data_IF_705729378211
#
_entry.id   IF_705729378211
#
_cell.length_a   1.000
_cell.length_b   1.000
_cell.length_c   1.000
_cell.angle_alpha   90.00
_cell.angle_beta   90.00
_cell.angle_gamma   90.00
#
_symmetry.space_group_name_H-M   'P 1'
#
loop_
_entity.id
_entity.type
_entity.pdbx_description
1 polymer ?
#
# COMPACT_ATOMS: atom_id res chain seq x y z
N UNK A 1 -38.90 12.39 27.52
CA UNK A 1 -37.29 12.78 26.57
C UNK A 1 -36.24 13.11 27.10
N UNK A 2 -35.16 11.87 26.83
CA UNK A 2 -34.40 11.27 27.31
C UNK A 2 -33.08 11.92 28.26
N UNK A 3 -32.66 11.73 29.86
CA UNK A 3 -31.82 11.90 30.18
C UNK A 3 -30.45 11.38 29.31
N UNK A 4 -30.70 11.01 28.50
CA UNK A 4 -29.00 10.68 27.56
C UNK A 4 -29.26 11.88 26.41
N UNK A 5 -30.36 12.46 26.35
CA UNK A 5 -30.20 13.37 25.30
C UNK A 5 -29.68 14.29 26.14
N UNK A 6 -29.90 14.77 26.94
CA UNK A 6 -29.10 15.93 28.13
C UNK A 6 -27.68 15.85 28.05
N UNK A 7 -27.48 14.59 28.36
CA UNK A 7 -26.33 13.90 28.60
C UNK A 7 -25.22 14.30 27.79
N UNK A 8 -26.06 13.93 26.07
CA UNK A 8 -25.34 14.30 24.92
C UNK A 8 -25.13 15.42 24.24
N UNK A 9 -26.27 16.14 25.03
CA UNK A 9 -26.03 17.98 24.60
C UNK A 9 -24.90 18.54 25.42
N UNK A 10 -24.81 18.01 27.14
CA UNK A 10 -24.08 18.81 27.84
C UNK A 10 -22.43 18.49 27.44
N UNK A 11 -22.37 16.95 27.26
CA UNK A 11 -20.93 15.84 26.27
C UNK A 11 -20.86 17.35 24.66
N UNK A 12 -21.81 17.55 24.21
CA UNK A 12 -21.24 18.34 22.90
C UNK A 12 -21.23 19.94 23.20
N UNK A 13 -21.49 20.29 24.28
CA UNK A 13 -21.05 21.94 24.51
C UNK A 13 -19.63 22.21 25.22
N UNK A 14 -18.76 20.59 26.04
CA UNK A 14 -18.13 20.83 26.05
C UNK A 14 -16.95 20.91 25.45
N UNK A 15 -17.03 20.02 23.31
CA UNK A 15 -16.21 19.45 23.22
C UNK A 15 -16.26 20.73 21.91
N UNK A 16 -17.32 21.79 21.93
CA UNK A 16 -16.93 22.75 21.03
C UNK A 16 -15.72 23.69 21.42
N UNK A 17 -15.52 23.41 22.34
CA UNK A 17 -14.20 24.43 23.31
C UNK A 17 -12.47 23.98 22.67
N UNK A 18 -12.21 23.00 21.91
CA UNK A 18 -10.81 22.51 21.88
C UNK A 18 -10.63 21.98 20.56
N UNK A 19 -11.64 22.18 18.93
CA UNK A 19 -10.83 21.74 18.11
C UNK A 19 -11.35 22.74 17.22
N UNK A 20 -10.39 23.91 16.81
CA UNK A 20 -10.48 24.23 15.69
C UNK A 20 -10.34 23.41 14.43
N UNK A 21 -11.19 23.17 12.96
CA UNK A 21 -10.46 22.19 12.37
C UNK A 21 -9.49 23.74 11.49
N UNK A 22 -8.67 22.90 10.55
CA UNK A 22 -7.67 23.88 9.46
C UNK A 22 -8.57 24.41 8.64
N UNK A 23 -8.45 25.67 8.60
CA UNK A 23 -9.29 26.47 7.61
C UNK A 23 -9.85 25.81 6.25
N UNK A 24 -8.29 24.66 5.82
CA UNK A 24 -8.55 23.90 4.43
C UNK A 24 -9.29 22.29 4.61
N UNK A 25 -9.52 21.94 5.69
CA UNK A 25 -10.29 20.94 6.09
C UNK A 25 -11.70 21.35 5.80
N UNK A 26 -12.37 22.47 6.42
CA UNK A 26 -13.53 22.80 6.50
C UNK A 26 -13.69 23.57 4.67
N UNK A 27 -12.74 24.24 3.86
CA UNK A 27 -13.14 24.06 2.52
C UNK A 27 -13.08 23.23 1.90
N UNK A 28 -12.37 22.09 1.72
CA UNK A 28 -12.64 20.82 1.27
C UNK A 28 -13.96 20.40 1.75
N UNK A 29 -14.50 20.29 2.58
CA UNK A 29 -15.58 19.77 3.26
C UNK A 29 -16.73 20.63 2.47
N UNK A 30 -16.59 22.08 2.33
CA UNK A 30 -17.56 22.91 1.56
C UNK A 30 -17.52 22.62 0.47
N UNK A 31 -16.61 22.43 -0.46
CA UNK A 31 -16.45 22.08 -1.83
C UNK A 31 -17.19 21.01 -2.39
N UNK A 32 -16.64 19.57 -1.23
CA UNK A 32 -17.24 18.23 -1.48
C UNK A 32 -18.70 18.07 -1.50
N UNK A 33 -19.77 19.30 -0.60
CA UNK A 33 -20.95 19.29 -0.20
C UNK A 33 -21.54 20.05 -1.24
N UNK A 34 -20.83 21.32 -2.24
CA UNK A 34 -20.97 21.95 -3.14
C UNK A 34 -20.91 21.01 -4.35
N UNK A 35 -19.99 20.12 -4.64
CA UNK A 35 -19.72 19.13 -6.01
C UNK A 35 -21.08 18.10 -5.53
N UNK A 36 -21.64 17.58 -4.53
CA UNK A 36 -22.34 16.84 -4.66
C UNK A 36 -23.96 17.81 -4.89
N UNK A 37 -24.10 18.68 -4.00
CA UNK A 37 -25.02 19.89 -4.57
C UNK A 37 -25.72 20.17 -6.00
N UNK A 38 -24.07 20.34 -7.05
CA UNK A 38 -24.36 21.01 -8.73
C UNK A 38 -24.58 19.57 -9.32
N UNK A 39 -24.62 18.10 -8.99
CA UNK A 39 -24.49 16.88 -9.68
C UNK A 39 -25.96 16.41 -9.54
N UNK A 40 -26.71 17.02 -9.22
CA UNK A 40 -28.26 16.12 -9.24
C UNK A 40 -29.73 16.82 -10.05
N UNK A 41 -30.03 16.86 -11.16
CA UNK A 41 -31.16 17.26 -11.70
C UNK A 41 -32.29 16.06 -11.08
N UNK A 42 -33.37 16.72 -11.11
CA UNK A 42 -34.40 15.93 -10.06
C UNK A 42 -34.97 15.24 -10.92
N UNK A 43 -34.91 13.27 -10.75
CA UNK A 43 -35.75 12.51 -11.11
C UNK A 43 -36.47 11.90 -10.11
N UNK A 44 -37.94 11.95 -10.07
CA UNK A 44 -38.52 11.43 -8.91
C UNK A 44 -39.03 10.52 -7.74
N UNK A 45 -38.81 10.33 -6.77
CA UNK A 45 -39.64 9.35 -5.59
C UNK A 45 -39.88 7.87 -6.47
N UNK A 46 -39.46 7.17 -5.55
CA UNK A 46 -39.87 5.99 -4.98
C UNK A 46 -38.98 5.03 -4.12
N UNK A 47 -39.26 4.28 -3.23
CA UNK A 47 -38.47 3.24 -2.64
C UNK A 47 -36.90 3.94 -1.07
N UNK A 48 -38.00 4.01 0.17
CA UNK A 48 -37.06 3.82 0.73
C UNK A 48 -35.96 2.80 1.11
N UNK A 49 -34.62 3.42 1.29
CA UNK A 49 -33.43 2.92 2.28
C UNK A 49 -32.21 3.46 1.89
N UNK A 50 -31.48 3.67 2.32
CA UNK A 50 -29.89 3.95 2.36
C UNK A 50 -28.97 5.66 2.51
N UNK A 51 -29.79 6.52 3.73
CA UNK A 51 -29.11 7.59 3.92
C UNK A 51 -28.79 7.35 5.56
N UNK A 52 -27.58 5.68 6.11
CA UNK A 52 -27.24 5.81 7.36
C UNK A 52 -26.30 5.08 7.31
N UNK A 53 -25.62 5.13 6.20
CA UNK A 53 -24.31 4.54 6.26
C UNK A 53 -23.26 5.51 6.22
N UNK A 54 -23.19 6.73 5.59
CA UNK A 54 -22.08 8.10 5.66
C UNK A 54 -21.96 8.41 7.36
N UNK A 55 -22.89 8.78 7.83
CA UNK A 55 -22.68 9.09 9.94
C UNK A 55 -22.31 8.17 10.63
N UNK A 56 -22.18 7.16 10.05
CA UNK A 56 -21.57 5.79 11.28
C UNK A 56 -20.23 5.53 11.00
N UNK A 57 -19.39 6.02 9.59
CA UNK A 57 -17.86 5.76 9.66
C UNK A 57 -17.43 6.83 10.50
N UNK A 58 -18.03 7.89 10.63
CA UNK A 58 -17.59 9.36 11.41
C UNK A 58 -17.94 9.11 12.92
N UNK A 59 -18.50 8.45 13.71
CA UNK A 59 -19.00 8.65 14.85
C UNK A 59 -18.26 7.49 15.83
N UNK A 60 -17.53 6.58 15.29
CA UNK A 60 -16.66 5.30 15.99
C UNK A 60 -15.32 5.65 16.91
N UNK A 61 -14.54 6.72 15.61
CA UNK A 61 -13.79 7.26 16.33
C UNK A 61 -13.41 8.15 17.26
N UNK A 62 -14.36 8.43 18.23
CA UNK A 62 -13.99 9.32 19.00
C UNK A 62 -13.56 9.20 20.67
N UNK A 63 -13.97 8.06 20.76
CA UNK A 63 -12.95 7.26 22.29
C UNK A 63 -12.45 6.57 22.06
N UNK A 64 -10.91 6.86 21.48
CA UNK A 64 -9.48 6.15 22.29
C UNK A 64 -8.60 6.05 21.02
N UNK A 65 -8.74 7.39 19.99
CA UNK A 65 -7.43 7.40 18.56
C UNK A 65 -6.97 8.70 19.16
N UNK A 66 -5.78 8.25 20.37
CA UNK A 66 -4.79 9.29 20.37
C UNK A 66 -3.90 9.52 18.92
N UNK A 67 -3.95 10.33 17.88
CA UNK A 67 -3.13 11.03 17.37
C UNK A 67 -3.00 10.03 16.09
N UNK A 68 -3.96 10.07 14.89
CA UNK A 68 -3.97 9.58 13.43
C UNK A 68 -3.10 10.76 13.23
N UNK A 69 -1.65 10.45 12.88
CA UNK A 69 -0.90 11.24 12.35
C UNK A 69 -0.91 11.14 10.36
N UNK A 70 -1.09 11.85 9.85
CA UNK A 70 -1.01 11.63 8.52
C UNK A 70 0.20 12.17 7.82
N UNK A 71 1.29 11.37 7.25
CA UNK A 71 2.26 12.59 6.45
C UNK A 71 2.27 11.76 4.97
N UNK A 72 2.30 12.60 4.12
CA UNK A 72 2.70 12.96 2.56
C UNK A 72 3.97 12.62 2.16
N UNK A 73 4.08 11.99 1.08
CA UNK A 73 5.26 11.93 0.07
C UNK A 73 4.46 12.46 -0.95
N UNK A 74 5.24 13.60 -1.30
CA UNK A 74 4.94 14.56 -2.67
C UNK A 74 5.88 14.02 -3.60
N UNK A 75 5.62 14.31 -5.07
CA UNK A 75 6.35 14.04 -6.35
C UNK A 75 7.21 15.50 -6.85
N UNK A 76 7.65 15.88 -7.88
CA UNK A 76 9.13 16.38 -7.89
C UNK A 76 7.53 17.81 -8.45
N UNK A 77 6.33 17.67 -9.00
CA UNK A 77 5.52 18.80 -9.19
C UNK A 77 4.98 19.26 -7.96
N UNK A 78 5.01 18.89 -6.65
CA UNK A 78 4.47 18.98 -5.46
C UNK A 78 2.72 17.94 -4.86
N UNK A 79 2.71 17.23 -5.87
CA UNK A 79 1.32 16.29 -5.74
C UNK A 79 1.65 15.28 -4.99
N UNK A 80 0.80 14.83 -3.98
CA UNK A 80 0.58 14.14 -2.58
C UNK A 80 0.27 12.51 -4.06
N UNK A 81 1.41 12.06 -3.61
CA UNK A 81 1.71 10.64 -4.17
C UNK A 81 1.22 9.40 -3.21
N UNK A 82 1.35 9.75 -1.58
CA UNK A 82 1.36 8.53 -1.25
C UNK A 82 1.10 9.64 0.34
N UNK A 83 0.01 8.70 0.88
CA UNK A 83 -0.46 8.74 2.42
C UNK A 83 -0.38 8.06 3.09
N UNK A 84 0.39 8.20 4.63
CA UNK A 84 1.22 7.30 5.33
C UNK A 84 -0.04 7.30 6.50
N UNK A 85 -0.68 6.81 7.00
CA UNK A 85 -1.55 6.16 8.22
C UNK A 85 -1.25 5.38 9.19
N UNK A 86 -0.84 5.88 9.88
CA UNK A 86 -1.01 4.89 11.47
C UNK A 86 -2.47 4.37 11.62
N UNK A 87 -1.92 2.94 11.64
CA UNK A 87 -3.09 2.10 11.76
C UNK A 87 -2.98 1.20 13.21
N UNK A 88 -3.62 1.24 13.98
CA UNK A 88 -3.84 0.28 15.10
C UNK A 88 -3.12 -1.47 14.71
N UNK A 89 -2.69 -1.99 16.22
CA UNK A 89 -2.48 -3.48 15.43
C UNK A 89 -3.73 -4.05 15.25
N UNK A 90 -3.64 -5.00 14.45
CA UNK A 90 -4.65 -6.14 14.04
C UNK A 90 -4.90 -6.90 14.94
N UNK A 91 -5.96 -7.28 15.41
CA UNK A 91 -6.52 -8.43 16.37
C UNK A 91 -6.16 -9.79 15.55
N UNK A 92 -5.71 -10.57 16.29
CA UNK A 92 -5.11 -12.00 16.38
C UNK A 92 -6.54 -12.87 15.16
N UNK A 93 -7.23 -12.24 15.53
CA UNK A 93 -8.31 -13.06 15.19
C UNK A 93 -8.46 -12.50 13.14
N UNK A 94 -8.48 -11.40 13.50
CA UNK A 94 -8.23 -10.79 11.66
C UNK A 94 -6.97 -11.02 11.36
N UNK A 95 -5.94 -10.86 11.70
CA UNK A 95 -4.66 -11.54 11.28
C UNK A 95 -5.08 -12.74 10.99
N UNK A 96 -5.40 -14.34 11.71
CA UNK A 96 -5.58 -14.82 10.81
C UNK A 96 -6.29 -15.71 9.97
N UNK A 97 -7.56 -14.38 9.68
CA UNK A 97 -8.59 -14.73 8.87
C UNK A 97 -7.59 -14.22 7.45
N UNK A 98 -6.62 -13.07 7.16
CA UNK A 98 -6.07 -12.48 6.29
C UNK A 98 -5.11 -13.73 6.38
N UNK A 99 -4.31 -14.15 6.93
CA UNK A 99 -3.14 -15.26 6.58
C UNK A 99 -3.62 -16.49 5.90
N UNK A 100 -5.26 -16.94 5.98
CA UNK A 100 -6.12 -17.61 5.25
C UNK A 100 -6.26 -17.48 3.53
N UNK A 101 -6.56 -16.28 3.89
CA UNK A 101 -6.89 -16.00 2.30
C UNK A 101 -5.46 -15.74 1.77
N UNK A 102 -4.81 -15.06 2.30
CA UNK A 102 -3.25 -15.08 1.56
C UNK A 102 -2.61 -16.25 1.06
N UNK A 103 -2.92 -17.18 1.47
CA UNK A 103 -2.35 -18.79 1.52
C UNK A 103 -3.24 -19.44 0.38
N UNK A 104 -4.47 -19.50 -0.01
CA UNK A 104 -5.13 -19.28 -1.27
C UNK A 104 -4.34 -18.55 -2.27
N UNK A 105 -4.46 -17.74 -1.97
CA UNK A 105 -3.35 -16.63 -3.31
C UNK A 105 -2.31 -17.53 -3.58
N UNK A 106 -1.29 -17.37 -2.20
CA UNK A 106 0.10 -17.70 -2.19
C UNK A 106 -0.07 -19.41 -3.14
N UNK A 107 -0.97 -20.47 -3.09
CA UNK A 107 -0.87 -21.57 -3.87
C UNK A 107 -1.64 -21.71 -4.78
N UNK A 108 -2.10 -20.29 -5.52
CA UNK A 108 -2.11 -20.08 -6.83
C UNK A 108 -0.62 -19.76 -7.66
N UNK A 109 -0.17 -18.79 -6.95
CA UNK A 109 0.92 -18.50 -7.01
C UNK A 109 2.09 -19.19 -7.42
N UNK A 110 1.97 -20.21 -6.46
CA UNK A 110 2.93 -20.74 -6.62
C UNK A 110 3.47 -21.94 -7.69
N UNK A 111 1.88 -22.09 -8.27
CA UNK A 111 1.48 -23.11 -9.81
C UNK A 111 2.32 -21.99 -11.06
N UNK A 112 2.02 -20.97 -10.58
CA UNK A 112 2.20 -19.63 -12.24
C UNK A 112 3.87 -20.57 -12.38
N UNK A 113 3.77 -20.07 -13.67
CA UNK A 113 5.29 -20.12 -14.14
C UNK A 113 5.68 -19.04 -13.70
N UNK A 114 7.54 -19.00 -13.44
CA UNK A 114 8.06 -17.56 -13.38
C UNK A 114 7.76 -16.31 -14.21
N UNK A 115 7.45 -15.44 -13.95
CA UNK A 115 7.16 -14.24 -15.23
C UNK A 115 6.11 -14.36 -15.52
N UNK A 116 4.81 -15.45 -15.12
CA UNK A 116 3.08 -15.22 -15.55
C UNK A 116 2.37 -14.83 -14.40
N UNK A 117 1.53 -14.60 -15.20
CA UNK A 117 0.24 -13.88 -14.14
C UNK A 117 -1.23 -14.29 -14.56
N UNK A 118 -1.93 -14.54 -13.46
CA UNK A 118 -3.19 -14.83 -13.92
C UNK A 118 -4.47 -14.14 -13.01
N UNK A 119 -5.87 -14.23 -13.61
CA UNK A 119 -7.14 -13.42 -12.76
C UNK A 119 -7.60 -14.84 -12.05
N UNK A 120 -7.70 -14.48 -10.93
CA UNK A 120 -8.24 -15.87 -9.65
C UNK A 120 -9.47 -15.37 -9.44
N UNK A 121 -10.55 -15.51 -9.67
CA UNK A 121 -11.71 -15.81 -9.05
C UNK A 121 -12.06 -17.00 -7.87
N UNK A 122 -12.12 -15.94 -6.69
CA UNK A 122 -12.61 -16.90 -5.12
C UNK A 122 -14.10 -16.38 -4.76
N UNK A 123 -14.91 -17.35 -4.62
CA UNK A 123 -15.99 -17.31 -4.23
C UNK A 123 -16.02 -17.42 -2.26
N UNK A 124 -16.39 -16.62 -1.74
CA UNK A 124 -16.42 -17.11 -0.21
C UNK A 124 -18.00 -17.52 0.70
N UNK A 125 -17.79 -18.00 1.61
CA UNK A 125 -19.15 -19.15 1.89
C UNK A 125 -20.04 -18.19 2.08
N UNK A 126 -20.81 -16.75 1.57
CA UNK A 126 -21.93 -15.88 1.10
C UNK A 126 -22.36 -16.06 -0.54
N UNK A 127 -21.67 -16.78 -1.16
CA UNK A 127 -21.25 -17.13 -2.38
C UNK A 127 -21.25 -16.08 -3.49
N UNK A 128 -20.45 -14.53 -2.70
CA UNK A 128 -20.35 -13.83 -3.24
C UNK A 128 -18.69 -13.98 -4.04
N UNK A 129 -18.19 -13.01 -4.85
CA UNK A 129 -16.58 -13.51 -5.23
C UNK A 129 -15.84 -12.77 -5.90
N UNK A 130 -14.51 -11.88 -5.68
CA UNK A 130 -13.73 -11.05 -6.15
C UNK A 130 -12.76 -11.99 -7.01
N UNK A 131 -12.40 -10.75 -8.18
CA UNK A 131 -11.65 -10.85 -9.39
C UNK A 131 -10.33 -10.41 -8.84
N UNK A 132 -8.95 -11.46 -8.31
CA UNK A 132 -8.06 -10.58 -8.24
C UNK A 132 -6.51 -11.00 -8.99
N UNK A 133 -5.80 -10.21 -9.50
CA UNK A 133 -4.38 -10.84 -10.40
C UNK A 133 -3.57 -11.06 -9.61
N UNK A 134 -3.06 -11.68 -9.89
CA UNK A 134 -1.91 -12.35 -9.39
C UNK A 134 -0.66 -12.44 -10.18
N UNK A 135 0.42 -12.44 -9.75
CA UNK A 135 1.95 -12.45 -10.59
C UNK A 135 2.76 -13.21 -9.67
N UNK A 136 3.37 -13.87 -10.75
CA UNK A 136 4.60 -14.49 -10.13
C UNK A 136 6.26 -13.88 -11.16
N UNK A 137 6.73 -13.17 -9.99
CA UNK A 137 7.83 -12.55 -10.82
C UNK A 137 9.19 -13.76 -10.75
N UNK A 138 9.63 -12.86 -12.31
CA UNK A 138 10.83 -13.31 -12.60
C UNK A 138 11.80 -13.42 -11.27
N UNK A 139 12.58 -14.69 -10.53
CA UNK A 139 13.69 -14.67 -9.62
C UNK A 139 14.83 -14.34 -10.49
N UNK A 140 16.00 -13.50 -9.73
CA UNK A 140 17.27 -13.47 -10.72
C UNK A 140 18.02 -13.68 -9.75
N UNK A 141 19.40 -14.82 -10.13
CA UNK A 141 20.23 -14.64 -8.97
C UNK A 141 21.32 -13.99 -9.46
N UNK A 142 21.51 -13.36 -10.64
CA UNK A 142 22.90 -12.70 -11.25
C UNK A 142 22.58 -11.27 -11.23
N UNK A 143 23.24 -10.43 -10.84
CA UNK A 143 22.81 -9.04 -10.58
C UNK A 143 22.77 -8.34 -12.21
N UNK A 144 23.30 -8.93 -13.15
CA UNK A 144 23.72 -8.28 -14.09
C UNK A 144 22.39 -8.73 -15.21
N UNK A 145 21.53 -9.49 -14.41
CA UNK A 145 20.24 -10.04 -15.60
C UNK A 145 19.18 -8.71 -15.33
N UNK A 146 19.38 -8.78 -13.54
CA UNK A 146 18.35 -7.85 -12.92
C UNK A 146 18.69 -6.21 -13.88
N UNK A 147 20.22 -5.48 -13.79
CA UNK A 147 19.82 -4.64 -14.48
C UNK A 147 19.82 -4.43 -16.15
N UNK A 148 20.03 -5.58 -16.51
CA UNK A 148 19.76 -5.69 -18.24
C UNK A 148 17.81 -5.25 -18.34
N UNK A 149 17.30 -6.06 -17.16
CA UNK A 149 15.44 -5.55 -17.10
C UNK A 149 15.64 -4.68 -16.70
N UNK A 150 16.25 -3.94 -15.91
CA UNK A 150 15.88 -2.62 -15.65
C UNK A 150 16.98 -1.38 -16.49
N UNK A 151 17.40 -1.55 -17.45
CA UNK A 151 18.04 -0.88 -18.03
C UNK A 151 17.41 0.34 -18.31
N UNK A 152 18.08 1.37 -18.22
CA UNK A 152 17.70 3.13 -18.45
C UNK A 152 16.46 3.33 -17.27
N UNK A 153 16.55 2.62 -15.81
CA UNK A 153 15.39 2.90 -14.88
C UNK A 153 16.30 2.76 -13.39
N UNK A 154 17.00 1.80 -13.16
CA UNK A 154 17.70 1.79 -12.38
C UNK A 154 18.70 1.05 -12.49
N UNK A 155 20.20 1.11 -11.67
CA UNK A 155 21.18 0.58 -11.48
C UNK A 155 21.04 -0.21 -10.05
N UNK A 156 21.49 -1.51 -9.90
CA UNK A 156 21.56 -2.23 -8.61
C UNK A 156 22.96 -2.53 -8.25
N UNK A 157 23.76 -2.07 -7.66
CA UNK A 157 25.20 -2.28 -7.13
C UNK A 157 25.40 -3.85 -7.08
N UNK A 158 26.71 -4.27 -7.03
CA UNK A 158 26.99 -5.34 -6.63
C UNK A 158 27.25 -5.65 -4.70
N UNK A 159 27.05 -4.42 -4.61
CA UNK A 159 27.75 -3.90 -2.91
C UNK A 159 26.72 -2.61 -2.63
N UNK A 160 26.45 -2.53 -1.52
CA UNK A 160 26.23 -1.90 -0.76
C UNK A 160 26.75 -1.23 0.96
N UNK A 161 27.06 -0.10 1.10
CA UNK A 161 27.75 0.24 2.11
C UNK A 161 29.19 -0.48 2.44
N UNK A 162 29.79 -1.31 1.84
CA UNK A 162 31.14 -1.79 1.65
C UNK A 162 30.90 -3.10 2.57
N UNK A 163 29.33 -3.89 2.89
CA UNK A 163 28.82 -4.91 3.54
C UNK A 163 28.20 -5.83 2.98
N UNK A 164 27.21 -5.20 2.17
CA UNK A 164 25.75 -6.48 2.02
C UNK A 164 26.34 -6.34 0.39
N UNK A 165 26.55 -7.57 0.04
CA UNK A 165 26.26 -7.85 -1.01
C UNK A 165 25.21 -8.59 -1.77
N UNK A 166 24.85 -8.73 -3.39
CA UNK A 166 24.20 -8.96 -4.17
C UNK A 166 23.58 -10.09 -3.61
N UNK A 167 22.32 -10.79 -3.70
CA UNK A 167 22.05 -12.12 -3.09
C UNK A 167 21.49 -12.65 -4.15
N UNK A 168 19.91 -12.33 -4.28
CA UNK A 168 18.64 -12.16 -5.63
C UNK A 168 18.07 -10.62 -5.95
N UNK A 169 17.67 -11.26 -7.34
CA UNK A 169 16.51 -10.34 -7.57
C UNK A 169 15.59 -10.62 -7.96
N UNK A 170 14.58 -10.00 -7.93
CA UNK A 170 13.23 -9.97 -8.52
C UNK A 170 12.46 -8.42 -9.56
N UNK A 171 11.66 -9.51 -10.65
CA UNK A 171 11.34 -8.29 -11.70
C UNK A 171 9.84 -8.52 -11.89
N UNK A 172 8.98 -7.86 -11.68
CA UNK A 172 7.51 -7.87 -12.03
C UNK A 172 7.12 -7.27 -13.42
N UNK A 173 6.20 -7.55 -14.49
CA UNK A 173 6.29 -7.14 -15.25
C UNK A 173 4.54 -6.73 -14.75
N UNK A 174 3.81 -5.39 -15.81
CA UNK A 174 2.62 -5.34 -16.00
C UNK A 174 1.64 -6.43 -16.28
N UNK A 175 0.49 -6.10 -16.55
CA UNK A 175 -0.60 -7.05 -17.04
C UNK A 175 -1.77 -6.46 -17.45
N UNK A 176 -2.35 -6.97 -18.78
CA UNK A 176 -3.41 -6.76 -18.94
C UNK A 176 -4.46 -6.97 -18.34
N UNK A 177 -5.41 -6.22 -18.12
CA UNK A 177 -6.57 -6.09 -16.69
C UNK A 177 -7.86 -5.95 -18.06
N UNK A 178 -8.56 -6.91 -17.88
CA UNK A 178 -9.80 -6.86 -18.53
C UNK A 178 -11.23 -7.19 -17.87
N UNK A 179 -11.63 -6.02 -18.06
CA UNK A 179 -13.15 -5.95 -17.48
C UNK A 179 -14.29 -7.20 -17.82
N UNK A 180 -14.07 -7.65 -18.87
CA UNK A 180 -14.99 -8.83 -20.12
C UNK A 180 -14.58 -10.23 -19.09
N UNK A 181 -13.29 -9.85 -18.40
CA UNK A 181 -12.95 -11.70 -18.04
C UNK A 181 -13.11 -11.60 -16.67
N UNK A 182 -13.36 -10.54 -16.20
CA UNK A 182 -13.70 -10.46 -14.86
C UNK A 182 -15.34 -11.42 -14.75
N UNK A 183 -16.49 -10.51 -15.33
CA UNK A 183 -17.46 -11.00 -15.90
C UNK A 183 -17.56 -12.11 -16.22
N UNK A 184 -16.65 -12.95 -17.48
CA UNK A 184 -16.50 -14.48 -17.38
C UNK A 184 -16.35 -15.33 -16.71
N UNK A 185 -15.00 -15.15 -15.67
CA UNK A 185 -14.36 -15.42 -14.87
C UNK A 185 -15.66 -15.87 -13.67
N UNK A 186 -16.84 -15.22 -13.12
CA UNK A 186 -18.03 -14.96 -12.24
C UNK A 186 -18.68 -15.66 -12.83
N UNK A 187 -19.35 -15.74 -14.44
CA UNK A 187 -19.72 -16.74 -15.11
C UNK A 187 -19.80 -18.37 -15.07
N UNK A 188 -18.21 -18.55 -15.35
CA UNK A 188 -17.91 -19.79 -15.40
C UNK A 188 -17.93 -20.16 -14.36
N UNK A 189 -17.39 -19.70 -12.66
CA UNK A 189 -17.76 -20.17 -11.41
C UNK A 189 -19.34 -20.67 -10.73
N UNK A 190 -19.62 -19.42 -11.76
CA UNK A 190 -21.44 -20.24 -11.28
C UNK A 190 -21.66 -21.63 -12.03
N UNK A 191 -21.46 -21.62 -13.27
CA UNK A 191 -21.93 -22.67 -14.48
C UNK A 191 -21.05 -23.58 -14.00
N UNK A 192 -20.25 -23.62 -13.12
CA UNK A 192 -19.55 -25.09 -13.24
C UNK A 192 -19.15 -25.28 -11.78
N UNK A 193 -20.14 -24.53 -10.74
CA UNK A 193 -20.28 -24.52 -9.01
C UNK A 193 -18.73 -24.74 -8.57
N UNK A 194 -17.82 -23.95 -8.99
CA UNK A 194 -16.15 -24.49 -8.94
C UNK A 194 -16.10 -22.50 -7.74
N UNK A 195 -15.79 -23.02 -6.63
CA UNK A 195 -15.03 -22.02 -5.56
C UNK A 195 -13.85 -20.78 -6.00
N UNK A 196 -13.26 -21.51 -6.90
CA UNK A 196 -11.94 -21.54 -7.25
C UNK A 196 -11.82 -21.29 -8.76
N UNK A 197 -11.77 -20.20 -9.80
CA UNK A 197 -11.40 -19.58 -11.02
C UNK A 197 -9.86 -19.33 -11.29
N UNK A 198 -9.39 -19.81 -11.88
CA UNK A 198 -8.25 -19.29 -12.84
C UNK A 198 -7.61 -19.46 -14.41
N UNK A 199 -7.53 -18.34 -14.57
CA UNK A 199 -7.38 -17.97 -15.79
C UNK A 199 -6.12 -17.32 -16.56
N UNK A 200 -5.02 -17.56 -17.22
CA UNK A 200 -3.51 -16.76 -17.04
C UNK A 200 -4.18 -15.65 -17.92
N UNK A 201 -3.48 -14.27 -17.81
CA UNK A 201 -3.39 -12.92 -18.29
C UNK A 201 -2.15 -12.72 -19.08
N UNK A 202 -2.27 -11.94 -19.99
CA UNK A 202 -1.28 -11.35 -20.74
C UNK A 202 -0.50 -10.19 -19.80
N UNK A 203 1.03 -10.97 -19.81
CA UNK A 203 1.74 -9.96 -19.80
C UNK A 203 2.85 -8.99 -20.60
N UNK A 204 2.91 -7.87 -19.69
CA UNK A 204 3.13 -7.07 -20.74
C UNK A 204 4.95 -6.67 -20.82
N UNK A 205 4.96 -5.80 -21.73
CA UNK A 205 6.52 -5.87 -21.42
C UNK A 205 7.17 -4.41 -20.27
N UNK A 206 6.45 -3.70 -19.86
CA UNK A 206 6.35 -2.75 -18.71
C UNK A 206 7.08 -3.30 -17.18
N UNK A 207 7.72 -3.17 -16.56
CA UNK A 207 8.52 -3.19 -15.65
C UNK A 207 7.30 -2.58 -14.28
N UNK A 208 6.90 -3.27 -13.58
CA UNK A 208 6.42 -1.87 -12.45
C UNK A 208 6.89 -2.58 -11.48
N UNK A 209 7.41 -3.31 -11.24
CA UNK A 209 7.80 -3.53 -9.81
C UNK A 209 9.71 -4.33 -9.98
N UNK A 210 10.34 -4.16 -9.12
CA UNK A 210 11.81 -4.82 -9.13
C UNK A 210 12.20 -4.70 -7.51
N UNK A 211 13.26 -5.54 -6.56
CA UNK A 211 13.50 -5.88 -5.89
C UNK A 211 15.12 -6.09 -5.95
N UNK A 212 15.75 -5.47 -5.18
CA UNK A 212 16.89 -6.65 -5.08
C UNK A 212 17.78 -6.47 -3.74
N UNK A 213 18.05 -8.09 -3.18
CA UNK A 213 18.03 -8.75 -1.89
C UNK A 213 19.49 -8.82 -1.67
N UNK A 214 20.36 -7.77 -0.49
CA UNK A 214 21.58 -8.00 -0.17
C UNK A 214 21.47 -8.56 1.36
N UNK A 215 22.92 -9.38 1.50
CA UNK A 215 23.11 -9.87 2.72
C UNK A 215 24.57 -9.65 3.04
N UNK A 216 24.72 -9.04 4.25
CA UNK A 216 26.19 -9.27 4.82
C UNK A 216 26.46 -10.66 5.34
N UNK A 217 28.09 -10.55 5.93
CA UNK A 217 28.19 -11.77 6.58
C UNK A 217 27.91 -12.38 7.76
N UNK A 218 27.10 -11.31 7.93
CA UNK A 218 26.23 -11.93 9.57
C UNK A 218 25.32 -12.51 8.97
N UNK A 219 24.76 -12.21 7.97
CA UNK A 219 23.29 -13.31 7.75
C UNK A 219 22.22 -11.61 7.45
N UNK A 220 22.76 -10.75 7.99
CA UNK A 220 21.59 -9.44 7.81
C UNK A 220 20.84 -9.23 6.84
N UNK A 221 19.90 -8.90 6.69
CA UNK A 221 19.22 -8.25 5.35
C UNK A 221 19.01 -6.95 4.91
N UNK A 222 19.53 -6.45 3.59
CA UNK A 222 18.71 -5.54 3.36
C UNK A 222 18.36 -5.53 2.10
N UNK A 223 16.81 -4.61 1.95
CA UNK A 223 16.10 -5.24 0.61
C UNK A 223 15.64 -3.69 0.02
N UNK A 224 16.28 -3.43 -1.55
CA UNK A 224 16.14 -1.87 -1.98
C UNK A 224 15.15 -2.72 -3.25
N UNK A 225 13.71 -1.57 -3.12
CA UNK A 225 12.96 -1.65 -3.46
C UNK A 225 12.37 -0.90 -4.62
N UNK A 226 12.06 -1.22 -5.96
CA UNK A 226 11.14 -0.09 -6.66
C UNK A 226 9.89 -1.06 -7.39
N UNK A 227 8.79 0.54 -7.14
CA UNK A 227 7.53 -0.03 -7.22
C UNK A 227 6.90 1.38 -8.02
N UNK A 228 6.74 0.85 -9.34
CA UNK A 228 5.79 1.89 -10.11
C UNK A 228 4.69 2.23 -9.55
N UNK A 229 4.37 3.77 -9.18
CA UNK A 229 3.13 4.44 -9.05
C UNK A 229 2.44 4.72 -9.84
N UNK A 230 1.06 4.33 -10.71
CA UNK A 230 0.12 4.85 -11.33
C UNK A 230 -0.24 6.42 -10.37
N UNK A 231 0.20 7.63 -10.80
CA UNK A 231 -0.44 9.15 -10.48
C UNK A 231 -2.23 8.82 -10.51
N UNK A 232 -2.51 8.28 -10.66
CA UNK A 232 -4.06 8.48 -10.62
C UNK A 232 -4.77 7.25 -9.77
N UNK A 233 -4.98 8.26 -8.32
CA UNK A 233 -5.47 8.16 -7.11
C UNK A 233 -4.20 8.17 -6.30
N UNK A 234 -4.96 9.13 -4.70
CA UNK A 234 -4.33 9.36 -3.62
C UNK A 234 -3.94 7.60 -3.15
N UNK A 235 -2.87 6.85 -3.24
CA UNK A 235 -2.14 5.84 -2.66
C UNK A 235 -2.44 5.94 -1.39
N UNK A 236 -3.25 5.64 -0.60
CA UNK A 236 -2.97 5.86 1.23
C UNK A 236 -2.36 4.15 1.52
N UNK A 237 -1.21 4.23 2.05
CA UNK A 237 -0.79 2.97 2.86
C UNK A 237 -1.02 3.02 4.09
N UNK A 238 -2.04 2.46 4.54
CA UNK A 238 -2.10 1.95 6.21
C UNK A 238 -1.18 0.92 6.42
N UNK A 239 -0.68 1.11 7.44
CA UNK A 239 0.18 0.34 7.79
C UNK A 239 0.18 -0.02 9.42
N UNK A 240 -1.03 -1.17 9.71
CA UNK A 240 -1.20 -1.69 11.09
C UNK A 240 0.47 -1.71 12.21
N UNK A 241 0.45 -0.72 12.61
CA UNK A 241 1.78 -1.37 13.80
C UNK A 241 1.62 -0.23 15.53
N UNK A 242 2.22 -0.62 16.57
CA UNK A 242 1.92 -0.42 18.00
C UNK A 242 3.30 0.34 17.25
N UNK A 243 3.51 1.96 17.98
CA UNK A 243 5.02 2.00 18.36
C UNK A 243 5.27 2.25 16.77
N UNK A 244 5.06 2.89 16.02
CA UNK A 244 5.76 3.43 14.85
C UNK A 244 6.06 4.64 15.17
N UNK A 245 7.51 4.99 14.54
CA UNK A 245 8.71 5.99 14.32
C UNK A 245 8.19 6.66 12.99
N UNK A 246 8.07 7.50 12.52
CA UNK A 246 7.79 8.14 11.15
C UNK A 246 8.65 9.74 10.90
N UNK A 247 9.37 9.42 10.10
CA UNK A 247 10.18 11.02 10.31
C UNK A 247 10.49 11.16 8.42
N UNK A 248 9.51 12.95 8.45
CA UNK A 248 9.82 13.03 6.98
C UNK A 248 11.60 13.54 7.07
N UNK A 249 12.47 13.35 5.96
CA UNK A 249 13.48 12.98 5.70
C UNK A 249 14.08 13.46 4.00
N UNK A 250 15.17 14.53 3.53
CA UNK A 250 15.43 14.60 2.72
C UNK A 250 16.28 13.47 2.05
N UNK A 251 16.07 12.92 0.70
CA UNK A 251 16.76 12.32 0.54
C UNK A 251 17.71 12.80 -1.47
N UNK A 252 18.61 12.99 -1.63
CA UNK A 252 19.13 13.42 -3.38
C UNK A 252 18.00 15.08 -2.96
N UNK A 253 17.74 15.87 -2.56
CA UNK A 253 16.99 16.81 -2.14
C UNK A 253 15.41 16.45 -2.57
N UNK A 254 15.08 15.40 -2.53
CA UNK A 254 13.33 14.67 -3.02
C UNK A 254 12.93 14.42 -0.92
N UNK A 255 12.03 14.61 -1.07
CA UNK A 255 11.15 14.44 0.04
C UNK A 255 11.14 12.87 0.14
N UNK A 256 10.95 12.43 1.65
CA UNK A 256 11.08 10.63 1.83
C UNK A 256 10.56 10.87 3.46
N UNK A 257 10.16 9.20 3.94
CA UNK A 257 10.26 9.23 4.88
C UNK A 257 10.97 8.25 5.44
N UNK A 258 11.30 8.72 6.67
CA UNK A 258 12.27 7.45 7.61
C UNK A 258 11.12 6.60 8.30
N UNK A 259 10.80 5.54 8.17
CA UNK A 259 9.77 4.63 9.05
C UNK A 259 10.41 3.62 10.22
N UNK A 260 10.16 3.50 11.07
CA UNK A 260 10.73 2.29 12.04
C UNK A 260 9.93 1.89 12.54
N UNK A 261 9.61 0.50 12.83
CA UNK A 261 8.33 -0.73 13.38
C UNK A 261 8.64 -1.90 13.51
N UNK A 262 7.96 -2.46 14.11
CA UNK A 262 8.03 -4.12 14.34
C UNK A 262 7.34 -4.66 13.20
N UNK A 263 7.38 -5.45 12.75
CA UNK A 263 6.91 -6.23 11.79
C UNK A 263 5.84 -7.50 12.73
N UNK A 264 4.83 -7.91 12.35
CA UNK A 264 4.30 -9.23 12.67
C UNK A 264 4.38 -10.02 13.57
N UNK A 265 5.88 -10.13 13.15
CA UNK A 265 6.68 -11.43 13.53
C UNK A 265 7.80 -11.03 14.76
N UNK A 266 7.61 -9.44 15.23
CA UNK A 266 8.31 -9.00 16.10
C UNK A 266 9.79 -8.85 16.23
N UNK A 267 9.89 -8.96 14.89
CA UNK A 267 11.56 -8.20 14.59
C UNK A 267 11.25 -6.18 13.90
N UNK A 268 11.97 -5.91 14.46
CA UNK A 268 12.23 -4.80 14.11
C UNK A 268 12.66 -4.41 13.08
N UNK A 269 11.92 -3.28 12.07
CA UNK A 269 12.35 -3.26 10.72
C UNK A 269 12.70 -1.19 10.28
N UNK A 270 13.54 -0.98 10.04
CA UNK A 270 13.92 0.30 9.37
C UNK A 270 13.59 0.53 8.20
N UNK A 271 13.03 1.31 7.97
CA UNK A 271 13.02 1.50 6.12
C UNK A 271 12.96 3.46 5.89
N UNK A 272 13.50 3.69 4.59
CA UNK A 272 13.87 4.71 4.41
C UNK A 272 12.85 4.62 2.80
N UNK A 273 11.90 5.53 2.29
CA UNK A 273 10.99 5.58 1.06
C UNK A 273 10.95 7.07 0.22
N UNK A 274 10.71 7.48 -0.20
CA UNK A 274 10.68 8.08 -1.27
C UNK A 274 10.59 7.79 -2.80
N UNK A 275 9.75 8.96 -3.23
CA UNK A 275 9.65 9.15 -5.34
C UNK A 275 10.82 9.38 -6.03
N UNK A 276 10.89 8.77 -6.97
CA UNK A 276 11.93 9.71 -7.95
C UNK A 276 11.20 9.29 -9.17
N UNK A 277 10.68 10.31 -9.72
CA UNK A 277 9.59 10.65 -10.83
C UNK A 277 8.79 9.11 -10.39
N UNK A 278 7.98 8.91 -11.58
CA UNK A 278 7.37 7.84 -11.27
C UNK A 278 7.36 6.55 -10.18
N UNK A 279 8.13 6.01 -9.93
CA UNK A 279 9.30 5.38 -8.66
C UNK A 279 8.73 5.28 -7.53
N UNK A 280 8.12 4.57 -6.67
CA UNK A 280 8.56 4.08 -4.86
C UNK A 280 9.77 3.73 -5.08
N UNK A 281 10.72 4.06 -4.77
CA UNK A 281 11.83 3.87 -4.13
C UNK A 281 11.67 3.50 -2.62
N UNK A 282 12.37 2.29 -2.30
CA UNK A 282 12.43 2.24 -0.74
C UNK A 282 13.54 0.83 -0.47
N UNK A 283 14.36 1.44 0.74
CA UNK A 283 15.57 0.03 1.37
C UNK A 283 15.06 0.36 2.77
N UNK A 284 14.44 -1.25 2.72
CA UNK A 284 14.71 -1.89 4.40
C UNK A 284 15.71 -2.75 4.62
N UNK A 285 15.77 -2.66 5.88
CA UNK A 285 16.53 -3.49 6.83
C UNK A 285 15.71 -4.18 8.25
N UNK A 286 16.93 -4.97 8.26
CA UNK A 286 16.07 -5.73 9.41
C UNK A 286 17.38 -6.29 10.12
N UNK A 287 18.37 -5.64 9.75
CA UNK A 287 19.89 -5.13 10.93
C UNK A 287 19.69 -4.25 11.76
N UNK A 288 19.61 -4.78 13.18
CA UNK A 288 19.50 -3.77 14.11
C UNK A 288 20.66 -2.68 14.50
N UNK A 289 21.87 -2.66 13.46
CA UNK A 289 22.45 -1.90 13.81
C UNK A 289 22.63 -0.96 12.91
N UNK A 290 21.69 -1.45 11.76
CA UNK A 290 21.44 -0.51 10.60
C UNK A 290 20.58 1.29 11.39
N UNK A 291 21.06 2.31 11.15
CA UNK A 291 20.52 3.47 11.40
C UNK A 291 19.86 4.11 10.38
N UNK A 292 19.32 4.89 11.31
CA UNK A 292 18.70 6.39 10.17
C UNK A 292 19.37 6.83 8.92
N UNK A 293 20.44 7.43 9.84
CA UNK A 293 21.81 7.87 8.87
C UNK A 293 22.15 6.68 7.52
N UNK A 294 22.68 6.00 8.27
CA UNK A 294 23.69 5.01 7.30
C UNK A 294 21.93 4.40 6.10
N UNK A 295 20.67 4.28 6.64
CA UNK A 295 20.03 4.25 5.65
C UNK A 295 19.22 5.08 4.33
N UNK A 296 19.92 6.39 4.66
CA UNK A 296 19.82 7.60 4.33
C UNK A 296 20.89 7.95 3.36
N UNK A 297 22.27 7.82 3.39
CA UNK A 297 23.61 7.41 2.75
C UNK A 297 23.19 6.52 1.98
N UNK A 298 23.12 5.30 1.94
CA UNK A 298 22.48 4.26 0.85
C UNK A 298 21.20 4.41 -0.12
N UNK A 299 20.32 5.40 0.66
CA UNK A 299 19.19 6.17 -0.50
C UNK A 299 20.09 7.22 -1.39
N UNK A 300 20.59 7.75 -0.80
CA UNK A 300 21.59 8.75 -1.57
C UNK A 300 22.48 8.30 -2.90
N UNK A 301 23.30 6.82 -2.38
CA UNK A 301 24.32 6.36 -3.14
C UNK A 301 23.57 5.82 -4.56
N UNK A 302 22.10 5.12 -4.05
CA UNK A 302 21.62 4.66 -5.25
C UNK A 302 21.33 5.69 -6.05
N UNK A 303 20.47 7.02 -5.63
CA UNK A 303 20.06 8.16 -6.22
C UNK A 303 21.23 8.44 -7.03
N UNK A 304 22.68 8.76 -7.14
CA UNK A 304 23.45 8.90 -7.57
C UNK A 304 24.24 8.27 -8.90
N UNK A 305 23.37 6.64 -8.65
CA UNK A 305 24.21 5.96 -9.22
C UNK A 305 23.11 5.55 -10.84
N UNK A 306 22.47 6.89 -10.75
CA UNK A 306 21.41 6.81 -11.82
C UNK A 306 22.19 7.47 -13.58
N UNK A 307 21.74 6.73 -14.67
CA UNK A 307 22.19 7.15 -15.92
C UNK A 307 21.19 7.87 -16.50
#
# INVERSE_FOLDING_TARGET
>A
MDHKMRYAMEALRAVEETVQLSPDLRERILLSVKQESQSRSPMRQAGRTKWLLVATLVFIFASGFASITWYKIQNQQGETVMEYQAAPPLSKERLAELQAAQAKLDEVRSKLAPGTAAAVYQKNEAGQGEVSYIAKPYMLNELVELNTHLKNILDYPAEIATAYKFKEGMVSYDYQKDEALEENLKRKADETNQALMVEPVTVLPTVYHASAAYEDAAGNQLRVNMLKQFWVGNSMMTVPGANQIVEEVSIGGSEGLYIEREDPYGKMRREVRWMDQDWSLSINSTDSSMTKEKLLEIANDILERRS
#
